data_IF_886681253274
#
_entry.id   IF_886681253274
#
_cell.length_a   1.000
_cell.length_b   1.000
_cell.length_c   1.000
_cell.angle_alpha   90.00
_cell.angle_beta   90.00
_cell.angle_gamma   90.00
#
_symmetry.space_group_name_H-M   'P 1'
#
loop_
_entity.id
_entity.type
_entity.pdbx_description
1 polymer ?
#
# COMPACT_ATOMS: atom_id res chain seq x y z
N UNK A 1 -12.06 18.52 13.74
CA UNK A 1 -10.62 17.50 13.14
C UNK A 1 -9.51 18.44 13.96
N UNK A 2 -8.45 17.70 14.76
CA UNK A 2 -7.60 18.89 15.01
C UNK A 2 -6.02 18.25 14.70
N UNK A 3 -5.70 18.82 13.23
CA UNK A 3 -4.72 17.90 12.89
C UNK A 3 -3.09 17.96 13.49
N UNK A 4 -1.92 17.04 13.68
CA UNK A 4 -1.06 17.20 14.29
C UNK A 4 0.17 17.22 13.39
N UNK A 5 0.54 18.58 13.36
CA UNK A 5 1.71 18.66 11.56
C UNK A 5 2.89 17.88 11.93
N UNK A 6 3.55 17.21 11.14
CA UNK A 6 4.94 16.64 11.40
C UNK A 6 5.78 17.32 10.05
N UNK A 7 6.62 17.55 10.29
CA UNK A 7 7.21 18.65 9.11
C UNK A 7 8.87 18.62 9.63
N UNK A 8 9.67 17.79 8.63
CA UNK A 8 11.13 17.85 8.68
C UNK A 8 11.81 17.28 9.87
N UNK A 9 10.83 16.10 10.39
CA UNK A 9 11.33 15.27 11.53
C UNK A 9 11.31 13.95 11.58
N UNK A 10 11.97 13.45 12.35
CA UNK A 10 13.00 11.72 11.83
C UNK A 10 11.80 11.37 13.18
N UNK A 11 10.56 10.75 13.52
CA UNK A 11 9.91 10.39 14.43
C UNK A 11 9.23 9.06 14.23
N UNK A 12 8.82 7.90 15.11
CA UNK A 12 7.87 7.16 14.92
C UNK A 12 6.59 7.31 15.68
N UNK A 13 5.67 7.28 14.66
CA UNK A 13 4.37 7.98 15.24
C UNK A 13 3.64 6.20 15.41
N UNK A 14 2.81 6.03 16.55
CA UNK A 14 2.36 4.95 17.38
C UNK A 14 0.61 5.32 17.12
N UNK A 15 -0.46 4.66 16.49
CA UNK A 15 -1.74 5.26 16.52
C UNK A 15 -2.29 3.76 16.93
N UNK A 16 -2.70 3.73 17.79
CA UNK A 16 -3.73 2.43 18.45
C UNK A 16 -5.10 2.64 19.04
N UNK A 17 -6.32 2.00 18.37
CA UNK A 17 -7.53 2.52 18.68
C UNK A 17 -8.83 4.05 18.30
N UNK A 18 -7.55 4.73 16.97
CA UNK A 18 -7.90 5.73 17.14
C UNK A 18 -8.83 5.97 15.61
N UNK A 19 -8.79 7.22 15.14
CA UNK A 19 -9.69 7.51 13.79
C UNK A 19 -8.56 8.84 13.14
N UNK A 20 -7.82 8.28 12.29
CA UNK A 20 -6.90 8.91 11.61
C UNK A 20 -7.51 9.66 9.90
N UNK A 21 -9.27 9.47 10.14
CA UNK A 21 -10.01 9.40 9.08
C UNK A 21 -9.41 11.34 8.18
N UNK A 22 -9.09 11.23 6.89
CA UNK A 22 -8.54 12.37 6.11
C UNK A 22 -7.16 12.58 6.47
N UNK A 23 -6.20 12.00 7.41
CA UNK A 23 -4.80 12.25 7.36
C UNK A 23 -4.40 12.19 6.30
N UNK A 24 -3.51 13.27 5.97
CA UNK A 24 -2.70 12.98 4.87
C UNK A 24 -1.27 12.69 5.45
N UNK A 25 -0.63 12.18 4.30
CA UNK A 25 1.22 11.20 4.04
C UNK A 25 2.00 11.87 2.92
N UNK A 26 2.62 12.68 3.11
CA UNK A 26 3.01 13.22 1.76
C UNK A 26 4.19 13.63 1.76
N UNK A 27 5.32 13.01 0.64
CA UNK A 27 6.77 13.43 1.26
C UNK A 27 7.48 12.19 1.88
N UNK A 28 6.79 11.43 2.95
CA UNK A 28 6.97 10.84 4.41
C UNK A 28 7.95 9.48 4.02
N UNK A 29 9.29 9.24 4.47
CA UNK A 29 9.30 8.00 4.56
C UNK A 29 8.71 7.10 5.58
N UNK A 30 8.12 6.06 5.30
CA UNK A 30 7.49 4.61 5.53
C UNK A 30 7.96 3.25 5.79
N UNK A 31 9.13 3.69 5.66
CA UNK A 31 9.67 2.14 5.46
C UNK A 31 9.65 1.48 7.07
N UNK A 32 9.36 0.34 7.14
CA UNK A 32 9.16 -0.98 7.67
C UNK A 32 8.09 -0.28 8.80
N UNK A 33 7.15 0.88 8.40
CA UNK A 33 5.67 0.54 8.61
C UNK A 33 4.77 -0.16 8.68
N UNK A 34 4.02 -0.53 9.62
CA UNK A 34 3.21 -1.82 9.90
C UNK A 34 1.74 -1.32 10.00
N UNK A 35 0.87 -1.57 9.27
CA UNK A 35 -0.71 -1.32 9.52
C UNK A 35 -1.74 -3.17 9.62
N UNK A 36 -1.82 -2.74 10.79
CA UNK A 36 -2.53 -3.95 11.66
C UNK A 36 -3.81 -3.68 12.06
N UNK A 37 -4.64 -4.02 11.07
CA UNK A 37 -6.09 -3.87 11.25
C UNK A 37 -6.74 -2.38 11.16
N UNK A 38 -6.17 -2.00 10.09
CA UNK A 38 -6.83 -0.54 9.86
C UNK A 38 -7.31 -0.59 8.50
N UNK A 39 -8.24 0.34 8.29
CA UNK A 39 -9.50 0.84 7.46
C UNK A 39 -8.34 1.71 6.36
N UNK A 40 -8.26 0.85 5.51
CA UNK A 40 -7.83 2.10 3.88
C UNK A 40 -9.15 2.05 3.17
N UNK A 41 -10.22 2.25 3.37
CA UNK A 41 -10.99 2.08 2.55
C UNK A 41 -11.09 3.70 1.99
N UNK A 42 -11.15 3.66 0.30
CA UNK A 42 -11.12 4.63 -0.17
C UNK A 42 -10.09 5.66 0.06
N UNK A 43 -8.84 4.99 0.24
CA UNK A 43 -7.44 5.79 0.60
C UNK A 43 -6.90 5.45 -0.51
N UNK A 44 -6.25 7.21 -1.09
CA UNK A 44 -5.79 7.11 -2.64
C UNK A 44 -4.04 6.79 -2.57
N UNK A 45 -3.66 5.50 -3.16
CA UNK A 45 -2.29 6.28 -3.12
C UNK A 45 -1.46 6.15 -4.59
N UNK A 46 -0.71 7.67 -4.11
CA UNK A 46 -0.39 8.42 -5.72
C UNK A 46 1.08 8.29 -5.49
N UNK A 47 2.03 7.69 -6.72
CA UNK A 47 2.82 7.65 -6.81
C UNK A 47 3.87 7.37 -5.29
N UNK A 48 3.56 5.60 -5.21
CA UNK A 48 4.18 5.44 -3.51
C UNK A 48 5.07 4.41 -4.13
N UNK A 49 5.75 4.02 -3.42
CA UNK A 49 6.58 2.67 -3.36
C UNK A 49 6.23 1.24 -2.58
N UNK A 50 6.08 0.11 -3.11
CA UNK A 50 5.08 -1.41 -2.08
C UNK A 50 6.55 -2.07 -2.60
N UNK A 51 7.78 -1.71 -2.59
CA UNK A 51 8.81 -2.49 -2.86
C UNK A 51 9.26 -3.26 -1.66
N UNK A 52 9.45 -4.68 -2.17
CA UNK A 52 9.46 -5.57 -1.17
C UNK A 52 8.13 -5.80 -0.16
N UNK A 53 7.20 -5.06 0.25
CA UNK A 53 6.22 -4.69 0.67
C UNK A 53 5.40 -6.43 1.12
N UNK A 54 4.81 -6.34 2.26
CA UNK A 54 3.66 -7.95 2.22
C UNK A 54 2.72 -7.56 2.05
N UNK A 55 1.72 -8.00 1.70
CA UNK A 55 0.36 -7.94 2.01
C UNK A 55 -0.59 -8.94 2.27
N UNK A 56 -0.48 -9.08 3.48
CA UNK A 56 -1.09 -10.48 3.97
C UNK A 56 -2.52 -10.37 4.80
N UNK A 57 -3.62 -10.89 4.13
CA UNK A 57 -5.30 -11.42 4.99
C UNK A 57 -5.61 -9.71 4.43
N UNK A 58 -5.06 -8.64 3.48
CA UNK A 58 -5.99 -7.47 3.21
C UNK A 58 -6.92 -7.59 2.41
N UNK A 59 -8.03 -6.90 2.03
CA UNK A 59 -9.14 -6.97 0.68
C UNK A 59 -8.52 -5.98 -0.05
N UNK A 60 -8.06 -6.51 -1.50
CA UNK A 60 -8.00 -5.84 -2.70
C UNK A 60 -9.35 -6.14 -3.71
N UNK A 61 -10.39 -6.35 -3.02
CA UNK A 61 -11.76 -5.96 -4.16
C UNK A 61 -11.39 -4.28 -4.28
N UNK A 62 -11.96 -4.36 -5.58
CA UNK A 62 -12.21 -3.06 -6.44
C UNK A 62 -10.49 -2.62 -6.77
N UNK A 63 -9.04 -2.92 -6.06
CA UNK A 63 -8.02 -2.61 -6.66
C UNK A 63 -7.47 -2.69 -7.97
N UNK A 64 -7.43 -1.42 -8.74
CA UNK A 64 -6.93 -1.88 -10.23
C UNK A 64 -5.03 -1.24 -9.79
N UNK A 65 -4.47 -2.11 -10.47
CA UNK A 65 -3.18 -1.93 -10.59
C UNK A 65 -2.61 -2.32 -11.90
N UNK A 66 -2.46 -0.46 -12.41
CA UNK A 66 -1.95 -0.19 -13.85
C UNK A 66 -0.32 1.14 -13.75
N UNK A 67 -0.02 1.07 -14.95
CA UNK A 67 1.40 1.75 -14.87
C UNK A 67 2.46 1.51 -13.34
N UNK A 68 2.37 0.33 -13.19
CA UNK A 68 3.20 -0.28 -11.91
C UNK A 68 4.58 -1.27 -12.69
N UNK A 69 5.34 -1.16 -11.72
CA UNK A 69 6.13 -2.12 -11.92
C UNK A 69 6.25 -3.34 -10.61
N UNK A 70 5.91 -4.63 -11.17
CA UNK A 70 5.37 -6.22 -11.09
C UNK A 70 6.49 -6.88 -10.63
N UNK A 71 7.32 -6.50 -11.18
CA UNK A 71 8.46 -7.74 -10.79
C UNK A 71 8.80 -7.92 -9.64
N UNK A 72 9.11 -9.54 -9.54
CA UNK A 72 8.62 -10.28 -8.52
C UNK A 72 7.63 -10.24 -7.55
N UNK A 73 6.68 -9.51 -7.67
CA UNK A 73 5.54 -9.74 -7.72
C UNK A 73 4.86 -10.90 -7.17
N UNK A 74 4.34 -11.35 -6.37
CA UNK A 74 3.04 -12.42 -6.67
C UNK A 74 2.15 -12.39 -6.22
N UNK A 75 0.99 -13.31 -6.16
CA UNK A 75 -0.44 -13.49 -5.76
C UNK A 75 -0.79 -14.90 -5.26
N UNK A 76 -0.90 -15.19 -3.93
CA UNK A 76 -0.90 -16.52 -3.65
C UNK A 76 0.36 -17.70 -3.61
N UNK A 77 1.74 -16.65 -4.25
CA UNK A 77 2.92 -17.31 -4.72
C UNK A 77 2.94 -17.31 -5.72
N UNK A 78 2.04 -16.89 -6.89
CA UNK A 78 2.23 -17.41 -8.04
C UNK A 78 2.96 -15.80 -8.54
N UNK A 79 3.71 -15.58 -9.38
CA UNK A 79 4.41 -14.79 -10.01
C UNK A 79 3.37 -14.06 -11.14
N UNK A 80 2.92 -12.54 -10.85
CA UNK A 80 2.01 -12.05 -11.68
C UNK A 80 2.96 -11.93 -13.02
N UNK A 81 4.17 -11.90 -13.37
CA UNK A 81 4.72 -11.84 -14.89
C UNK A 81 4.02 -12.76 -15.21
N UNK A 82 4.38 -14.07 -15.14
CA UNK A 82 3.57 -15.62 -15.53
C UNK A 82 2.22 -15.65 -15.18
N UNK A 83 1.17 -15.01 -15.01
CA UNK A 83 -0.10 -14.89 -14.57
C UNK A 83 -0.50 -14.06 -16.27
N UNK A 84 0.18 -12.96 -16.35
CA UNK A 84 0.30 -11.60 -17.87
C UNK A 84 0.90 -12.82 -18.67
N UNK A 85 1.84 -13.45 -18.83
CA UNK A 85 1.94 -14.05 -19.90
C UNK A 85 0.94 -15.32 -19.97
N UNK A 86 0.61 -16.00 -19.44
CA UNK A 86 -0.23 -16.95 -19.65
C UNK A 86 -1.60 -16.19 -20.60
N UNK A 87 -2.03 -15.19 -20.21
CA UNK A 87 -3.46 -14.61 -20.23
C UNK A 87 -3.25 -13.65 -21.95
N UNK A 88 -2.10 -13.12 -22.09
CA UNK A 88 -1.62 -12.82 -23.32
C UNK A 88 -1.61 -13.87 -24.63
N UNK A 89 -1.32 -14.97 -23.64
CA UNK A 89 -0.80 -16.71 -24.99
C UNK A 89 -2.42 -17.14 -25.43
N UNK A 90 -3.29 -16.44 -24.31
CA UNK A 90 -4.62 -16.97 -24.71
C UNK A 90 -5.83 -16.15 -25.14
N UNK A 91 -5.70 -15.10 -25.82
CA UNK A 91 -6.16 -14.05 -26.45
C UNK A 91 -5.71 -13.47 -27.66
#
# INVERSE_FOLDING_TARGET
>A
MTTVPLSNCDVQIVAQDGRLDGSTFEEVSMEKATFTSVGLNDAAFHRVSLDRSTLTAVSLVGVAISNSRYDGMTIEGIPVTELLRCFAETT
#
